data_IF_265632387332
#
_entry.id   IF_265632387332
#
_cell.length_a   1.000
_cell.length_b   1.000
_cell.length_c   1.000
_cell.angle_alpha   90.00
_cell.angle_beta   90.00
_cell.angle_gamma   90.00
#
_symmetry.space_group_name_H-M   'P 1'
#
loop_
_entity.id
_entity.type
_entity.pdbx_description
1 polymer ?
#
# COMPACT_ATOMS: atom_id res chain seq x y z
N UNK A 1 -7.82 -28.25 -9.01
CA UNK A 1 -8.03 -27.44 -8.27
C UNK A 1 -8.77 -25.78 -8.38
N UNK A 2 -10.05 -25.38 -7.53
CA UNK A 2 -10.37 -24.27 -8.00
C UNK A 2 -10.59 -23.29 -6.90
N UNK A 3 -9.12 -22.14 -7.52
CA UNK A 3 -8.78 -21.50 -7.01
C UNK A 3 -9.63 -19.65 -6.93
N UNK A 4 -9.35 -18.91 -6.28
CA UNK A 4 -9.46 -17.44 -6.09
C UNK A 4 -8.73 -16.61 -5.90
N UNK A 5 -8.79 -15.32 -5.98
CA UNK A 5 -7.31 -14.13 -5.65
C UNK A 5 -8.40 -13.69 -4.27
N UNK A 6 -7.79 -13.28 -3.31
CA UNK A 6 -8.41 -12.03 -2.93
C UNK A 6 -7.30 -11.20 -2.28
N UNK A 7 -7.72 -9.97 -2.88
CA UNK A 7 -6.78 -8.33 -2.97
C UNK A 7 -7.32 -8.31 -1.55
N UNK A 8 -6.85 -7.63 -1.15
CA UNK A 8 -6.86 -7.05 0.69
C UNK A 8 -6.29 -5.79 0.74
N UNK A 9 -6.92 -4.50 0.95
CA UNK A 9 -6.28 -3.27 1.36
C UNK A 9 -7.00 -2.66 2.45
N UNK A 10 -6.64 -1.18 3.28
CA UNK A 10 -7.43 -1.21 3.86
C UNK A 10 -8.44 -0.14 3.42
N UNK A 11 -8.29 0.26 2.38
CA UNK A 11 -9.83 0.74 1.75
C UNK A 11 -9.67 2.56 1.49
N UNK A 12 -10.25 2.73 0.76
CA UNK A 12 -10.74 4.36 0.35
C UNK A 12 -12.00 4.58 0.21
N UNK A 13 -12.68 6.05 1.04
CA UNK A 13 -14.04 6.48 0.86
C UNK A 13 -13.82 7.50 -0.34
N UNK A 14 -12.66 7.96 -0.51
CA UNK A 14 -12.29 9.00 -1.75
C UNK A 14 -12.18 8.30 -3.07
N UNK A 15 -12.82 8.77 -4.13
CA UNK A 15 -13.45 8.47 -5.26
C UNK A 15 -11.95 8.14 -6.47
N UNK A 16 -10.90 8.55 -5.92
CA UNK A 16 -9.45 8.74 -6.25
C UNK A 16 -9.14 7.31 -5.97
N UNK A 17 -8.82 7.28 -4.47
CA UNK A 17 -8.95 6.09 -4.13
C UNK A 17 -9.39 4.86 -4.44
N UNK A 18 -10.56 5.07 -4.46
CA UNK A 18 -11.75 3.82 -5.03
C UNK A 18 -11.32 3.10 -6.61
N UNK A 19 -10.70 4.30 -7.49
CA UNK A 19 -10.17 4.48 -8.74
C UNK A 19 -8.74 3.83 -8.77
N UNK A 20 -8.12 3.98 -7.88
CA UNK A 20 -7.23 3.17 -7.86
C UNK A 20 -7.35 1.69 -7.60
N UNK A 21 -8.06 1.48 -6.56
CA UNK A 21 -8.19 -0.07 -6.33
C UNK A 21 -8.61 -0.49 -7.48
N UNK A 22 -9.74 0.19 -8.28
CA UNK A 22 -10.60 -0.84 -9.32
C UNK A 22 -9.15 -0.81 -10.99
N UNK A 23 -8.13 -0.03 -10.88
CA UNK A 23 -7.23 0.03 -11.59
C UNK A 23 -6.15 -1.03 -11.39
N UNK A 24 -6.16 -1.62 -9.68
CA UNK A 24 -5.25 -2.66 -9.20
C UNK A 24 -5.76 -3.73 -9.79
N UNK A 25 -7.56 -3.74 -9.72
CA UNK A 25 -8.42 -5.22 -10.08
C UNK A 25 -8.10 -5.56 -11.49
N UNK A 26 -7.96 -4.18 -12.31
CA UNK A 26 -8.31 -4.65 -13.52
C UNK A 26 -6.60 -5.24 -14.32
N UNK A 27 -5.55 -4.78 -14.01
CA UNK A 27 -4.23 -4.99 -14.20
C UNK A 27 -4.12 -6.76 -13.47
N UNK A 28 -5.11 -7.03 -12.11
CA UNK A 28 -5.10 -8.20 -12.01
C UNK A 28 -5.73 -9.35 -12.33
N UNK A 29 -6.80 -8.77 -13.01
CA UNK A 29 -7.65 -9.97 -14.01
C UNK A 29 -6.83 -9.88 -15.39
N UNK A 30 -6.28 -8.99 -15.93
CA UNK A 30 -5.38 -8.77 -17.06
C UNK A 30 -4.35 -10.53 -16.78
N UNK A 31 -3.92 -10.03 -15.74
CA UNK A 31 -3.11 -10.78 -15.14
C UNK A 31 -3.74 -12.44 -15.30
N UNK A 32 -4.61 -12.98 -14.57
CA UNK A 32 -5.34 -13.82 -14.01
C UNK A 32 -6.42 -14.17 -15.01
N UNK A 33 -6.47 -14.01 -16.14
CA UNK A 33 -8.55 -14.16 -17.06
C UNK A 33 -8.35 -15.53 -16.57
N UNK A 34 -9.91 -15.52 -16.28
CA UNK A 34 -11.13 -16.50 -15.43
C UNK A 34 -10.65 -17.04 -14.42
N UNK A 35 -9.82 -16.13 -13.38
CA UNK A 35 -9.52 -16.59 -11.89
C UNK A 35 -10.55 -15.69 -11.46
N UNK A 36 -11.43 -15.82 -10.58
CA UNK A 36 -12.33 -14.49 -9.75
C UNK A 36 -11.71 -13.69 -8.37
N UNK A 37 -11.49 -12.75 -8.61
CA UNK A 37 -10.93 -12.28 -8.14
C UNK A 37 -12.34 -11.17 -7.20
N UNK A 38 -11.45 -11.47 -5.86
CA UNK A 38 -12.19 -10.44 -4.77
C UNK A 38 -11.74 -9.57 -3.89
N UNK A 39 -12.32 -8.77 -3.39
CA UNK A 39 -11.55 -7.71 -2.28
C UNK A 39 -12.24 -7.69 -0.63
N UNK A 40 -10.80 -7.36 -0.04
CA UNK A 40 -11.49 -7.55 1.82
C UNK A 40 -11.12 -5.98 2.02
N UNK A 41 -11.20 -5.32 3.21
CA UNK A 41 -10.86 -4.39 3.30
C UNK A 41 -11.05 -4.19 5.11
N UNK A 42 -9.26 -3.85 5.33
CA UNK A 42 -9.42 -4.33 6.83
C UNK A 42 -9.81 -3.33 7.69
N UNK A 43 -9.87 -1.97 6.99
CA UNK A 43 -10.72 -0.60 8.20
C UNK A 43 -12.16 -1.31 8.30
N UNK A 44 -12.28 -1.30 9.53
CA UNK A 44 -13.92 -1.25 10.61
C UNK A 44 -14.66 -0.18 9.57
N UNK A 45 -14.27 1.65 10.06
CA UNK A 45 -15.15 2.61 9.77
C UNK A 45 -15.22 2.41 8.12
N UNK A 46 -14.43 2.21 7.59
CA UNK A 46 -15.00 2.15 6.05
C UNK A 46 -15.63 0.94 5.80
N UNK A 47 -15.70 0.09 5.78
CA UNK A 47 -16.47 -1.20 5.82
C UNK A 47 -18.21 -0.94 6.66
N UNK A 48 -18.32 -0.24 7.95
CA UNK A 48 -19.59 0.35 8.08
C UNK A 48 -19.99 1.34 7.42
N UNK A 49 -19.18 2.48 6.63
CA UNK A 49 -19.73 3.66 5.78
C UNK A 49 -20.29 2.51 4.80
N UNK A 50 -19.34 1.81 4.30
CA UNK A 50 -20.14 1.19 2.82
C UNK A 50 -21.11 0.41 2.80
N UNK A 51 -21.36 -0.32 4.26
CA UNK A 51 -22.84 -0.95 4.62
C UNK A 51 -23.89 -0.19 4.75
N UNK A 52 -23.67 1.13 5.27
CA UNK A 52 -24.48 2.16 5.42
C UNK A 52 -24.85 2.87 3.88
N UNK A 53 -24.02 2.64 2.83
CA UNK A 53 -24.50 3.04 1.40
C UNK A 53 -25.06 1.49 1.21
N UNK A 54 -25.38 0.49 1.02
CA UNK A 54 -25.66 -0.84 0.70
C UNK A 54 -24.83 -1.53 -0.20
N UNK A 55 -23.48 -0.81 -0.04
CA UNK A 55 -22.46 -1.71 -0.59
C UNK A 55 -21.67 -3.13 -0.24
N UNK A 56 -21.54 -3.80 -0.79
CA UNK A 56 -20.94 -5.07 0.04
C UNK A 56 -19.66 -4.98 0.34
N UNK A 57 -19.28 -4.93 1.33
CA UNK A 57 -17.42 -5.36 1.91
C UNK A 57 -17.56 -5.98 3.07
N UNK A 58 -16.89 -6.69 2.34
CA UNK A 58 -16.34 -7.93 4.04
C UNK A 58 -14.92 -7.57 4.56
N UNK A 59 -14.83 -7.87 6.08
CA UNK A 59 -13.19 -8.03 6.68
C UNK A 59 -12.50 -9.51 5.46
N UNK A 60 -11.18 -9.66 6.21
CA UNK A 60 -10.31 -10.57 5.47
C UNK A 60 -10.74 -11.84 5.89
N UNK A 61 -11.15 -12.31 7.56
CA UNK A 61 -11.76 -13.44 7.57
C UNK A 61 -13.13 -13.75 7.11
N UNK A 62 -13.97 -12.88 6.83
CA UNK A 62 -14.91 -13.48 6.32
C UNK A 62 -15.40 -13.59 4.71
N UNK A 63 -14.40 -12.39 4.43
CA UNK A 63 -13.86 -13.02 2.25
C UNK A 63 -13.67 -14.13 2.22
N UNK A 64 -12.48 -14.56 3.25
CA UNK A 64 -11.74 -16.49 3.21
C UNK A 64 -13.20 -17.41 3.24
N UNK A 65 -13.75 -17.08 4.32
CA UNK A 65 -14.84 -18.03 4.74
C UNK A 65 -15.93 -17.89 3.78
N UNK A 66 -16.35 -16.36 3.25
CA UNK A 66 -16.95 -16.69 2.21
C UNK A 66 -16.81 -17.42 0.80
N UNK A 67 -15.32 -17.68 0.68
CA UNK A 67 -15.00 -18.30 -0.74
C UNK A 67 -14.96 -19.90 -0.27
N UNK A 68 -14.75 -20.06 1.04
CA UNK A 68 -14.83 -21.67 1.37
C UNK A 68 -16.54 -21.91 1.24
N UNK A 69 -17.39 -21.03 1.82
CA UNK A 69 -18.54 -21.47 1.47
C UNK A 69 -18.80 -21.80 0.45
N UNK A 70 -18.21 -20.99 -1.03
CA UNK A 70 -18.38 -21.16 -2.30
C UNK A 70 -17.75 -21.72 -2.42
N UNK A 71 -16.95 -22.81 -2.12
CA UNK A 71 -16.13 -24.26 -2.92
C UNK A 71 -15.01 -24.02 -3.71
N UNK A 72 -14.25 -22.90 -3.07
CA UNK A 72 -13.19 -22.84 -3.63
C UNK A 72 -12.26 -23.28 -2.55
N UNK A 73 -11.16 -24.13 -3.12
CA UNK A 73 -10.14 -25.31 -2.12
C UNK A 73 -9.01 -24.42 -2.17
N UNK A 74 -8.72 -23.03 -2.67
CA UNK A 74 -7.57 -22.34 -2.77
C UNK A 74 -8.01 -21.35 -2.74
N UNK A 75 -7.09 -20.28 -1.81
CA UNK A 75 -7.34 -18.42 -2.45
C UNK A 75 -5.42 -18.00 -2.07
N UNK A 76 -4.93 -17.19 -2.95
CA UNK A 76 -4.15 -16.27 -2.90
C UNK A 76 -4.69 -15.09 -2.93
N UNK A 77 -4.08 -14.76 -1.61
CA UNK A 77 -4.55 -13.32 -0.73
C UNK A 77 -3.19 -12.30 -1.03
N UNK A 78 -3.32 -11.16 -1.76
CA UNK A 78 -2.58 -10.18 -1.85
C UNK A 78 -3.05 -8.95 -1.01
N UNK A 79 -2.36 -8.61 -0.24
CA UNK A 79 -2.60 -7.46 0.28
C UNK A 79 -1.38 -6.16 -0.16
N UNK A 80 -1.94 -5.12 0.00
CA UNK A 80 -1.64 -3.90 -0.12
C UNK A 80 -0.97 -3.08 0.52
N UNK A 81 -0.29 -3.42 1.74
CA UNK A 81 0.44 -2.62 2.65
C UNK A 81 1.91 -2.60 2.37
N UNK A 82 2.21 -1.37 2.61
CA UNK A 82 3.52 -1.02 2.22
C UNK A 82 4.62 -1.61 3.08
N UNK A 83 4.39 -2.09 3.86
CA UNK A 83 5.66 -2.82 4.93
C UNK A 83 5.24 -3.99 5.79
N UNK A 84 5.98 -4.70 5.88
CA UNK A 84 5.78 -6.53 6.84
C UNK A 84 5.17 -5.58 8.32
N UNK A 85 4.69 -4.74 8.44
CA UNK A 85 4.13 -4.46 9.49
C UNK A 85 2.74 -5.02 10.23
N UNK A 86 2.39 -4.35 11.36
CA UNK A 86 0.98 -5.03 12.38
C UNK A 86 0.20 -5.20 11.12
N UNK A 87 -0.56 -4.14 10.79
CA UNK A 87 -1.39 -4.32 10.01
C UNK A 87 -1.05 -5.80 8.76
N UNK A 88 -0.39 -5.60 8.45
CA UNK A 88 0.12 -7.09 7.52
C UNK A 88 0.49 -8.07 8.35
N UNK A 89 0.76 -8.26 9.43
CA UNK A 89 0.23 -9.77 10.21
C UNK A 89 -0.57 -9.81 10.83
N UNK A 90 -1.92 -9.03 10.87
CA UNK A 90 -3.34 -8.94 11.09
C UNK A 90 -4.07 -9.58 10.26
N UNK A 91 -3.26 -9.33 8.70
CA UNK A 91 -4.30 -9.85 7.56
C UNK A 91 -4.12 -11.59 7.75
N UNK A 92 -2.57 -11.52 7.97
CA UNK A 92 -1.55 -12.96 7.36
C UNK A 92 -2.39 -14.18 8.85
N UNK A 93 -2.66 -13.70 10.27
CA UNK A 93 -3.53 -14.17 11.28
C UNK A 93 -5.22 -14.35 10.86
N UNK A 94 -5.89 -13.32 10.21
CA UNK A 94 -7.41 -13.77 9.74
C UNK A 94 -6.99 -14.18 8.76
N UNK A 95 -6.41 -14.68 7.64
CA UNK A 95 -6.37 -15.44 6.99
C UNK A 95 -6.31 -16.84 7.01
N UNK A 96 -5.00 -17.25 7.73
CA UNK A 96 -4.76 -18.76 9.03
C UNK A 96 -5.95 -18.88 9.32
N UNK A 97 -6.31 -18.41 10.46
CA UNK A 97 -7.60 -18.55 11.00
C UNK A 97 -8.96 -19.14 10.11
N UNK A 98 -9.57 -18.10 9.27
CA UNK A 98 -10.53 -18.16 8.56
C UNK A 98 -10.19 -19.69 7.15
N UNK A 99 -8.55 -20.11 7.02
CA UNK A 99 -8.43 -21.15 6.43
C UNK A 99 -8.73 -22.33 6.95
N UNK A 100 -7.93 -22.28 8.22
CA UNK A 100 -7.96 -23.63 9.51
C UNK A 100 -10.37 -23.58 9.06
N UNK A 101 -10.77 -22.37 9.75
CA UNK A 101 -12.17 -23.12 10.04
C UNK A 101 -12.40 -23.60 8.32
N UNK A 102 -12.33 -23.53 7.71
CA UNK A 102 -12.96 -23.41 6.15
C UNK A 102 -12.74 -24.80 5.31
N UNK A 103 -11.42 -25.11 6.16
CA UNK A 103 -10.47 -26.07 5.59
C UNK A 103 -9.43 -25.90 3.97
N UNK A 104 -9.44 -24.48 3.48
CA UNK A 104 -9.01 -23.88 3.00
C UNK A 104 -7.16 -23.67 2.44
N UNK A 105 -7.01 -24.08 1.42
CA UNK A 105 -5.69 -23.61 1.09
C UNK A 105 -5.17 -22.03 0.80
N UNK A 106 -4.53 -21.54 2.01
CA UNK A 106 -4.19 -20.39 1.37
C UNK A 106 -2.57 -20.05 1.57
N UNK A 107 -2.50 -19.10 1.03
CA UNK A 107 -1.38 -18.04 0.79
C UNK A 107 -1.35 -16.50 0.46
N UNK A 108 -0.69 -15.64 1.46
CA UNK A 108 -0.58 -14.50 1.30
C UNK A 108 0.48 -14.15 1.02
N UNK A 109 0.55 -12.93 -0.35
CA UNK A 109 1.55 -12.11 -0.99
C UNK A 109 2.21 -11.17 0.21
N UNK A 110 3.57 -11.19 -0.67
CA UNK A 110 4.38 -10.12 0.59
C UNK A 110 3.25 -8.85 0.08
N UNK A 111 4.35 -7.85 1.66
CA UNK A 111 3.61 -6.40 1.33
C UNK A 111 4.95 -5.44 0.55
N UNK A 112 4.80 -4.52 0.19
CA UNK A 112 5.50 -3.99 -0.70
C UNK A 112 7.08 -4.20 -0.66
N UNK A 113 7.36 -3.57 0.62
CA UNK A 113 8.56 -3.39 1.65
C UNK A 113 9.19 -4.72 1.70
N UNK A 114 8.88 -5.78 1.56
CA UNK A 114 9.12 -7.26 2.41
C UNK A 114 10.42 -7.50 2.18
N UNK A 115 11.38 -6.95 1.23
CA UNK A 115 12.85 -7.79 0.79
C UNK A 115 13.52 -6.61 0.53
N UNK A 116 15.34 -6.17 0.81
CA UNK A 116 15.86 -4.93 0.07
C UNK A 116 15.78 -5.55 -1.24
N UNK A 117 15.83 -6.14 -2.00
CA UNK A 117 15.57 -6.02 -3.56
C UNK A 117 14.12 -5.23 -3.95
N UNK A 118 12.76 -5.44 -3.03
CA UNK A 118 12.11 -4.75 -3.18
C UNK A 118 11.99 -3.19 -2.72
N UNK A 119 12.58 -3.01 -1.56
CA UNK A 119 12.97 -1.31 -1.59
C UNK A 119 13.82 -0.63 -2.68
N UNK A 120 15.06 -1.72 -3.52
CA UNK A 120 15.50 -1.25 -4.24
C UNK A 120 14.69 -0.57 -5.64
N UNK A 121 13.68 -1.51 -5.42
CA UNK A 121 12.84 -1.38 -6.83
C UNK A 121 11.69 -0.55 -6.56
N UNK A 122 11.01 -0.42 -5.23
CA UNK A 122 10.32 0.52 -4.89
C UNK A 122 10.46 2.25 -5.03
N UNK A 123 12.56 2.41 -4.64
CA UNK A 123 13.26 3.26 -4.44
C UNK A 123 13.14 4.14 -6.45
N UNK A 124 13.61 3.10 -7.05
CA UNK A 124 13.63 3.40 -8.48
C UNK A 124 12.30 3.74 -8.95
N UNK A 125 10.95 3.56 -8.38
CA UNK A 125 9.93 3.52 -9.29
C UNK A 125 9.52 4.58 -8.54
N UNK A 126 9.62 4.97 -7.62
CA UNK A 126 9.67 6.58 -6.88
C UNK A 126 10.16 7.64 -7.69
N UNK A 127 11.53 7.43 -7.61
CA UNK A 127 12.39 8.21 -8.49
C UNK A 127 11.59 8.49 -9.87
N UNK A 128 11.46 7.34 -10.15
CA UNK A 128 10.98 7.66 -11.72
C UNK A 128 9.47 8.22 -11.87
N UNK A 129 8.79 8.45 -11.10
CA UNK A 129 7.13 9.02 -10.94
C UNK A 129 7.27 10.46 -10.41
N UNK A 130 8.10 11.25 -10.23
CA UNK A 130 8.21 12.52 -9.44
C UNK A 130 7.43 12.92 -10.40
N UNK A 131 6.68 14.52 -10.43
CA UNK A 131 6.08 14.92 -11.19
C UNK A 131 6.92 15.86 -12.14
N UNK A 132 6.71 15.56 -13.58
CA UNK A 132 7.36 16.17 -14.32
C UNK A 132 7.46 17.66 -14.75
N UNK A 133 6.75 18.59 -14.14
CA UNK A 133 7.17 19.79 -13.49
C UNK A 133 8.05 20.14 -12.79
N UNK A 134 8.32 19.29 -11.89
CA UNK A 134 9.87 19.19 -10.79
C UNK A 134 11.21 19.94 -11.61
N UNK A 135 11.54 20.90 -10.95
CA UNK A 135 12.57 21.02 -11.24
C UNK A 135 13.88 20.27 -10.48
N UNK A 136 14.93 19.98 -11.38
CA UNK A 136 15.97 19.18 -10.11
C UNK A 136 16.79 19.29 -9.14
N UNK A 137 16.50 20.69 -8.66
CA UNK A 137 16.70 21.87 -7.65
C UNK A 137 15.59 21.51 -6.47
N UNK A 138 14.35 21.36 -6.82
CA UNK A 138 13.05 20.96 -6.01
C UNK A 138 12.88 19.91 -4.51
N UNK A 139 12.70 20.03 -4.01
CA UNK A 139 12.68 18.80 -2.70
C UNK A 139 11.57 18.37 -3.43
N UNK A 140 11.77 17.00 -2.90
CA UNK A 140 10.17 16.13 -2.85
C UNK A 140 10.38 15.36 -1.47
N UNK A 141 8.83 15.37 -1.02
CA UNK A 141 9.12 14.33 0.63
C UNK A 141 7.69 13.45 0.20
N UNK A 142 7.89 12.38 0.50
CA UNK A 142 6.78 10.91 0.63
C UNK A 142 6.83 10.76 1.60
N UNK A 143 5.51 10.56 1.83
CA UNK A 143 4.61 10.65 3.22
C UNK A 143 4.40 8.97 3.63
N UNK A 144 5.01 8.19 4.15
CA UNK A 144 4.33 6.94 4.81
C UNK A 144 3.37 7.40 5.72
N UNK A 145 2.78 6.39 6.14
CA UNK A 145 2.05 5.53 7.27
C UNK A 145 3.04 5.93 9.10
N UNK A 146 3.88 5.07 8.61
CA UNK A 146 5.14 4.65 9.69
C UNK A 146 4.45 3.48 10.14
N UNK A 147 5.38 2.95 11.15
CA UNK A 147 5.62 1.56 11.96
C UNK A 147 6.26 1.62 12.90
N UNK A 148 5.71 0.68 14.21
CA UNK A 148 6.93 0.50 15.29
C UNK A 148 7.35 -1.11 15.00
N UNK A 149 8.15 -0.60 16.22
CA UNK A 149 8.97 -2.15 16.28
C UNK A 149 10.01 -2.22 14.53
N UNK A 150 10.62 -3.34 14.28
CA UNK A 150 11.28 -3.84 13.43
C UNK A 150 10.80 -3.53 12.01
N UNK A 151 9.00 -2.93 11.72
CA UNK A 151 8.93 -2.86 10.15
C UNK A 151 9.81 -1.26 10.29
N UNK A 152 9.95 -0.43 11.21
CA UNK A 152 10.16 0.71 10.78
C UNK A 152 11.80 0.53 10.10
N UNK A 153 12.75 -0.17 10.33
CA UNK A 153 13.37 -0.09 9.34
C UNK A 153 13.41 -0.12 8.12
N UNK A 154 12.36 -0.50 7.30
CA UNK A 154 11.79 -0.49 5.67
C UNK A 154 11.83 0.78 5.29
N UNK A 155 11.58 1.62 6.48
CA UNK A 155 11.13 3.35 5.86
C UNK A 155 12.80 3.98 5.96
N UNK A 156 13.71 3.32 7.13
CA UNK A 156 14.97 3.87 7.07
C UNK A 156 15.91 3.73 5.93
N UNK A 157 15.33 2.31 4.96
CA UNK A 157 16.50 2.03 4.36
C UNK A 157 15.75 2.41 2.89
N UNK A 158 14.09 2.68 2.69
CA UNK A 158 13.87 3.20 1.44
C UNK A 158 14.13 4.88 1.53
N UNK A 159 14.44 5.44 2.59
CA UNK A 159 14.80 6.48 2.55
C UNK A 159 16.25 6.68 2.63
N UNK A 160 16.87 6.20 2.72
CA UNK A 160 18.56 5.84 2.63
C UNK A 160 19.02 6.03 0.78
N UNK A 161 17.92 4.68 0.46
CA UNK A 161 17.91 4.11 -1.06
C UNK A 161 17.55 5.10 -1.84
N UNK A 162 16.60 6.07 -1.57
CA UNK A 162 15.69 6.89 -2.53
C UNK A 162 16.82 8.24 -2.05
N UNK A 163 17.26 8.55 -1.25
CA UNK A 163 18.24 9.47 -1.67
C UNK A 163 19.67 9.21 -1.98
N UNK A 164 19.96 8.26 -2.29
CA UNK A 164 21.26 7.96 -2.82
C UNK A 164 20.89 7.99 -4.39
N UNK A 165 19.87 8.00 -4.69
CA UNK A 165 19.22 8.04 -6.65
C UNK A 165 19.03 9.42 -6.17
N UNK A 166 18.44 10.48 -5.46
CA UNK A 166 17.77 11.73 -5.65
C UNK A 166 18.01 12.40 -4.30
N UNK A 167 19.16 12.74 -4.07
CA UNK A 167 19.45 13.72 -2.40
C UNK A 167 18.21 14.75 -2.50
N UNK A 168 17.75 15.29 -3.15
CA UNK A 168 16.29 16.17 -3.05
C UNK A 168 14.71 15.38 -2.83
N UNK A 169 15.29 14.14 -3.07
CA UNK A 169 13.78 13.00 -2.51
C UNK A 169 13.75 12.33 -1.12
N UNK A 170 13.26 12.90 -0.06
CA UNK A 170 12.74 12.46 1.15
C UNK A 170 11.67 11.59 1.51
N UNK A 171 12.03 10.47 2.30
CA UNK A 171 10.59 9.94 2.36
C UNK A 171 10.71 9.76 4.14
N UNK A 172 9.74 9.81 4.85
CA UNK A 172 9.45 10.40 5.89
C UNK A 172 7.91 8.95 6.15
N UNK A 173 7.97 9.06 7.54
CA UNK A 173 6.69 8.60 8.20
C UNK A 173 5.91 9.50 8.96
N UNK A 174 4.16 8.98 9.44
CA UNK A 174 3.76 9.95 10.17
C UNK A 174 4.38 9.69 11.94
N UNK A 175 4.69 8.14 11.79
CA UNK A 175 5.24 7.65 12.90
C UNK A 175 6.28 6.80 12.43
N UNK A 176 7.07 6.52 13.72
CA UNK A 176 8.40 5.47 13.60
C UNK A 176 9.88 6.45 13.50
N UNK A 177 10.63 6.10 13.00
CA UNK A 177 12.29 6.71 13.18
C UNK A 177 12.53 8.16 11.90
N UNK A 178 11.95 7.80 10.78
CA UNK A 178 11.97 9.24 10.10
C UNK A 178 10.54 9.42 9.74
N UNK A 179 10.69 11.00 10.45
CA UNK A 179 9.24 11.76 10.75
C UNK A 179 9.57 12.90 9.95
N UNK A 180 8.58 13.86 9.62
CA UNK A 180 8.69 15.02 9.17
C UNK A 180 9.80 15.61 9.84
N UNK A 181 10.23 16.44 11.07
CA UNK A 181 11.04 16.36 11.76
C UNK A 181 12.29 16.62 11.56
N UNK A 182 12.64 15.25 11.21
CA UNK A 182 14.00 14.86 10.68
C UNK A 182 14.44 15.71 9.14
N UNK A 183 13.16 15.42 8.81
CA UNK A 183 13.12 16.40 6.95
C UNK A 183 13.29 17.85 6.91
N UNK A 184 12.73 18.74 7.60
CA UNK A 184 12.59 19.97 7.47
C UNK A 184 13.70 20.66 7.72
N UNK A 185 15.22 20.17 8.63
CA UNK A 185 16.02 20.85 8.40
C UNK A 185 16.76 20.51 7.12
N UNK A 186 16.49 19.69 6.72
CA UNK A 186 17.13 19.38 5.46
C UNK A 186 16.87 19.57 3.87
N UNK A 187 15.43 20.74 3.71
CA UNK A 187 14.48 20.87 2.57
C UNK A 187 15.28 22.35 2.29
N UNK A 188 15.93 22.29 1.02
CA UNK A 188 16.39 23.45 0.44
C UNK A 188 15.88 24.25 -0.44
N UNK A 189 14.79 24.17 -0.74
CA UNK A 189 13.95 24.56 -2.49
C UNK A 189 13.07 25.05 -1.90
N UNK A 190 12.91 26.37 -2.76
CA UNK A 190 11.52 27.08 -2.26
C UNK A 190 10.48 26.19 -2.43
N UNK A 191 10.29 25.41 -3.38
CA UNK A 191 8.89 24.72 -3.94
C UNK A 191 9.40 23.66 -3.35
N UNK A 192 8.62 22.60 -2.77
CA UNK A 192 8.73 21.28 -2.02
C UNK A 192 7.50 20.92 -2.71
N UNK A 193 7.05 19.86 -3.34
CA UNK A 193 6.59 18.55 -3.74
C UNK A 193 6.45 16.96 -2.45
N UNK A 194 4.88 17.48 -2.59
CA UNK A 194 4.55 16.32 -1.17
C UNK A 194 3.68 15.69 -1.47
N UNK A 195 4.08 14.10 -1.49
CA UNK A 195 3.33 12.67 -2.17
C UNK A 195 3.02 11.56 -1.29
N UNK A 196 2.17 11.07 -1.42
CA UNK A 196 1.75 10.01 -0.10
C UNK A 196 2.80 8.34 -0.63
N UNK A 197 3.66 8.12 -0.05
CA UNK A 197 4.01 6.63 0.16
C UNK A 197 2.41 5.84 0.71
N UNK A 198 1.49 5.40 0.18
CA UNK A 198 0.30 4.80 0.41
C UNK A 198 -0.21 4.47 -0.66
N UNK A 199 -0.44 3.13 -0.33
CA UNK A 199 -1.13 2.59 -1.51
C UNK A 199 -2.54 3.43 -2.76
N UNK A 200 -3.49 3.75 -1.43
CA UNK A 200 -4.39 4.64 -2.43
C UNK A 200 -4.70 6.12 -1.56
N UNK A 201 -5.05 7.47 -2.16
CA UNK A 201 -5.20 8.10 -1.56
C UNK A 201 -6.60 8.44 -0.75
N UNK A 202 -6.82 8.20 0.60
CA UNK A 202 -7.43 7.96 1.57
C UNK A 202 -7.26 8.81 2.49
N UNK A 203 -7.89 9.32 3.77
CA UNK A 203 -8.07 10.27 5.21
C UNK A 203 -6.46 10.63 4.87
N UNK A 204 -5.49 9.62 5.29
CA UNK A 204 -4.18 10.24 5.91
C UNK A 204 -3.45 11.16 4.72
N UNK A 205 -4.03 10.83 3.40
CA UNK A 205 -3.21 11.67 2.25
C UNK A 205 -3.98 13.41 2.07
N UNK A 206 -5.12 13.10 2.46
CA UNK A 206 -6.31 14.19 2.35
C UNK A 206 -6.35 15.09 3.65
N UNK A 207 -5.91 14.58 4.89
CA UNK A 207 -6.02 15.36 5.95
C UNK A 207 -5.01 15.40 6.67
N UNK A 208 -3.92 14.45 6.72
CA UNK A 208 -2.89 14.53 7.61
C UNK A 208 -1.66 15.00 6.39
N UNK A 209 -1.78 14.81 5.47
CA UNK A 209 -0.85 15.12 4.09
C UNK A 209 -0.64 16.24 3.62
N UNK A 210 -2.12 16.75 2.82
CA UNK A 210 -2.46 18.07 2.29
C UNK A 210 -3.24 18.75 2.57
N UNK A 211 -3.86 18.78 4.03
CA UNK A 211 -4.74 19.30 4.39
C UNK A 211 -4.36 20.69 5.01
N UNK A 212 -5.05 21.53 5.35
CA UNK A 212 -4.86 22.95 5.63
C UNK A 212 -4.79 23.01 6.73
N UNK A 213 -5.07 22.19 7.80
CA UNK A 213 -5.36 22.19 9.36
C UNK A 213 -3.48 22.00 9.68
N UNK A 214 -3.14 23.32 10.89
CA UNK A 214 -2.06 23.35 11.55
C UNK A 214 -0.83 22.11 11.54
N UNK A 215 -1.59 20.50 11.59
CA UNK A 215 -0.90 19.75 11.75
C UNK A 215 -0.77 18.94 10.70
N UNK A 216 -1.15 19.28 9.28
CA UNK A 216 -0.93 19.02 8.28
C UNK A 216 0.67 18.67 7.78
N UNK A 217 0.99 17.96 7.27
CA UNK A 217 2.65 18.18 6.77
C UNK A 217 2.62 18.99 6.04
N UNK A 218 2.04 19.60 4.58
CA UNK A 218 1.80 20.93 4.12
C UNK A 218 1.71 22.12 4.85
N UNK A 219 0.90 22.39 5.75
CA UNK A 219 1.02 23.46 7.02
C UNK A 219 2.10 23.38 7.39
N UNK A 220 3.03 22.52 7.92
CA UNK A 220 4.12 22.41 8.24
C UNK A 220 5.95 22.64 7.84
N UNK A 221 5.23 22.28 6.65
CA UNK A 221 6.29 22.73 5.48
C UNK A 221 6.28 24.29 5.05
N UNK A 222 4.94 24.43 4.59
CA UNK A 222 5.16 26.05 4.40
C UNK A 222 5.11 26.68 5.76
N UNK A 223 5.08 26.56 6.95
CA UNK A 223 5.38 27.92 8.16
C UNK A 223 7.13 27.35 8.08
N UNK A 224 7.42 26.47 7.35
CA UNK A 224 9.30 26.68 7.37
C UNK A 224 9.53 27.42 6.10
N UNK A 225 8.52 28.11 5.73
CA UNK A 225 8.81 29.12 4.26
C UNK A 225 8.74 29.05 3.28
N UNK A 226 8.67 27.25 3.16
CA UNK A 226 8.53 26.28 1.29
C UNK A 226 7.07 27.08 0.87
N UNK A 227 6.94 27.02 -0.53
CA UNK A 227 5.94 26.46 -0.88
C UNK A 227 5.81 25.23 -1.61
N UNK A 228 4.22 24.69 -0.42
CA UNK A 228 4.42 23.25 -0.61
C UNK A 228 2.87 22.97 -1.73
N UNK A 229 3.74 21.74 -2.72
CA UNK A 229 2.76 21.43 -3.66
C UNK A 229 2.00 19.79 -3.33
N UNK A 230 1.29 19.56 -2.78
CA UNK A 230 0.70 18.15 -2.74
C UNK A 230 0.35 17.41 -4.30
N UNK A 231 0.70 16.10 -4.25
CA UNK A 231 0.32 15.42 -5.50
C UNK A 231 -0.14 14.50 -4.77
N UNK A 232 -1.75 13.99 -4.67
CA UNK A 232 -2.53 13.55 -4.46
C UNK A 232 -2.78 12.22 -5.65
N UNK A 233 -1.54 11.27 -5.59
CA UNK A 233 -1.83 9.83 -6.29
C UNK A 233 -1.09 8.94 -5.25
N UNK A 234 -1.51 7.98 -5.10
CA UNK A 234 -1.39 6.52 -4.40
C UNK A 234 -0.51 6.04 -5.55
N UNK A 235 0.40 4.72 -4.67
CA UNK A 235 1.77 3.57 -4.57
C UNK A 235 0.67 2.95 -6.00
N UNK A 236 -0.34 2.89 -5.53
CA UNK A 236 -0.96 1.45 -6.85
C UNK A 236 -1.26 2.02 -7.73
N UNK A 237 -1.19 3.61 -8.07
CA UNK A 237 -1.21 4.51 -9.63
C UNK A 237 0.07 3.79 -10.01
N UNK A 238 1.03 3.87 -9.43
CA UNK A 238 2.18 3.91 -9.91
C UNK A 238 2.64 2.22 -10.86
N UNK A 239 2.50 2.37 -12.15
CA UNK A 239 2.77 1.13 -12.76
C UNK A 239 4.15 0.11 -12.67
N UNK A 240 5.08 0.73 -11.95
CA UNK A 240 6.11 0.45 -11.55
C UNK A 240 6.31 -0.53 -10.20
N UNK A 241 5.30 0.43 -9.29
CA UNK A 241 5.51 -0.09 -7.81
C UNK A 241 3.54 -1.19 -7.01
N UNK A 242 2.72 -1.01 -8.72
CA UNK A 242 1.79 -1.85 -9.06
C UNK A 242 2.18 -3.22 -9.69
N UNK A 243 3.43 -3.75 -10.17
CA UNK A 243 4.46 -4.89 -10.59
C UNK A 243 4.94 -5.29 -9.86
N UNK A 244 5.29 -4.57 -8.26
CA UNK A 244 5.93 -5.09 -7.09
C UNK A 244 5.04 -6.37 -6.74
N UNK A 245 3.72 -5.64 -6.11
CA UNK A 245 2.35 -6.38 -5.44
C UNK A 245 2.11 -7.69 -6.73
N UNK A 246 2.25 -7.42 -8.01
CA UNK A 246 1.74 -8.29 -8.79
C UNK A 246 2.72 -9.54 -9.07
N UNK A 247 4.05 -8.87 -8.58
CA UNK A 247 5.31 -10.75 -8.38
C UNK A 247 4.68 -10.95 -7.31
N UNK A 248 4.65 -10.36 -6.05
CA UNK A 248 4.30 -10.81 -4.29
C UNK A 248 2.79 -11.85 -4.81
N UNK A 249 2.01 -11.28 -5.67
CA UNK A 249 0.90 -12.23 -5.83
C UNK A 249 1.31 -13.58 -6.58
N UNK A 250 2.06 -13.43 -7.71
CA UNK A 250 2.45 -14.40 -8.58
C UNK A 250 3.28 -15.68 -7.66
N UNK A 251 4.38 -15.17 -6.76
CA UNK A 251 4.43 -16.26 -5.98
C UNK A 251 3.44 -16.78 -4.97
N UNK A 252 2.59 -15.80 -4.48
CA UNK A 252 1.70 -16.69 -3.85
C UNK A 252 1.07 -17.80 -4.32
N UNK A 253 0.47 -17.10 -5.77
CA UNK A 253 -0.29 -18.22 -6.95
C UNK A 253 0.49 -19.53 -7.01
N UNK A 254 1.78 -19.42 -7.14
CA UNK A 254 2.85 -20.50 -7.43
C UNK A 254 2.72 -21.61 -6.51
N UNK A 255 3.31 -20.66 -5.13
CA UNK A 255 3.28 -21.68 -3.69
C UNK A 255 1.71 -21.98 -3.69
N UNK A 256 0.79 -21.85 -3.77
CA UNK A 256 -0.63 -22.44 -3.70
C UNK A 256 -0.38 -24.08 -4.57
N UNK A 257 0.20 -23.37 -5.82
CA UNK A 257 0.26 -25.02 -6.95
C UNK A 257 1.00 -25.98 -6.33
N UNK A 258 2.31 -25.05 -5.41
CA UNK A 258 2.99 -26.29 -5.28
C UNK A 258 2.62 -27.02 -3.99
N UNK A 259 1.66 -25.83 -3.06
CA UNK A 259 1.49 -26.81 -1.80
C UNK A 259 0.37 -27.83 -1.86
N UNK A 260 -0.47 -27.72 -3.34
CA UNK A 260 -2.12 -28.34 -3.31
C UNK A 260 -1.11 -30.24 -4.07
N UNK A 261 0.18 -30.62 -4.94
CA UNK A 261 0.68 -30.90 -5.65
C UNK A 261 0.94 -32.09 -4.10
N UNK A 262 1.15 -31.79 -2.97
CA UNK A 262 1.54 -32.31 -1.75
C UNK A 262 0.51 -32.63 -0.76
N UNK A 263 -0.63 -32.49 -1.03
CA UNK A 263 -2.08 -32.89 -0.80
C UNK A 263 -2.20 -34.28 -1.15
#
# INVERSE_FOLDING_TARGET
MRHAILLVAFGASSPQGQNALKGFDALVRQRYPGIPVRWAYTSLLLRERMAQARQKSDSVFKAVCRLGLERFEAVAVQPLQTIPGQEHGDVRAMVEEAAEHEHLLCRVGAPLLATADDVRATARALVRHLPAERSADEDVVFMGHGAEHEAVARYVDLASTVHELDSRVHVGAMNGAVTLESILPNLASRRVWLMPLLSVVGRHALEDMAGENGHSWRSRIEAQGHQCLPVLMGTAEYADVAEIWLRHLEDAVQSLAAGWEKR
#
